data_IF_067691848219
#
_entry.id   IF_067691848219
#
_cell.length_a   1.000
_cell.length_b   1.000
_cell.length_c   1.000
_cell.angle_alpha   90.00
_cell.angle_beta   90.00
_cell.angle_gamma   90.00
#
_symmetry.space_group_name_H-M   'P 1'
#
loop_
_entity.id
_entity.type
_entity.pdbx_description
1 polymer ?
#
# COMPACT_ATOMS: atom_id res chain seq x y z
N UNK A 1 5.09 9.94 -7.04
CA UNK A 1 3.83 9.32 -6.62
C UNK A 1 4.06 8.67 -5.30
N UNK A 2 4.86 7.61 -5.14
CA UNK A 2 4.97 7.43 -3.42
C UNK A 2 5.17 8.21 -2.21
N UNK A 3 5.22 9.87 -2.63
CA UNK A 3 4.91 10.49 -1.50
C UNK A 3 3.57 10.86 -1.47
N UNK A 4 3.11 11.20 -2.44
CA UNK A 4 1.72 11.34 -2.65
C UNK A 4 0.73 10.00 -1.83
N UNK A 5 0.52 8.68 -2.33
CA UNK A 5 0.15 7.76 -1.67
C UNK A 5 0.43 7.52 -0.23
N UNK A 6 1.64 7.79 0.25
CA UNK A 6 1.87 7.94 2.26
C UNK A 6 1.10 8.97 2.41
N UNK A 7 0.93 10.41 1.85
CA UNK A 7 0.08 11.70 2.21
C UNK A 7 -1.20 11.07 2.58
N UNK A 8 -1.55 10.26 1.04
CA UNK A 8 -3.44 10.11 1.22
C UNK A 8 -3.25 8.72 2.53
N UNK A 9 -2.55 7.79 2.32
CA UNK A 9 -2.09 6.91 3.51
C UNK A 9 -2.92 7.61 4.89
N UNK A 10 -1.54 8.66 5.65
CA UNK A 10 -1.66 9.01 6.70
C UNK A 10 -2.55 9.85 6.42
N UNK A 11 -3.16 10.70 5.08
CA UNK A 11 -5.38 11.59 6.08
C UNK A 11 -6.26 10.68 6.19
N UNK A 12 -5.93 9.23 6.08
CA UNK A 12 -7.35 8.43 5.67
C UNK A 12 -7.35 7.74 6.64
N UNK A 13 -5.97 7.03 7.12
CA UNK A 13 -5.39 5.99 8.07
C UNK A 13 -4.92 6.45 9.44
N UNK A 14 -4.56 8.39 9.36
CA UNK A 14 -3.05 8.09 10.54
C UNK A 14 -1.92 7.77 10.30
N UNK A 15 -1.21 8.23 10.84
CA UNK A 15 0.10 7.64 10.76
C UNK A 15 0.34 6.20 10.89
N UNK A 16 1.03 5.57 9.95
CA UNK A 16 0.88 3.89 9.87
C UNK A 16 2.35 3.34 10.14
N UNK A 17 2.61 2.08 10.69
CA UNK A 17 3.49 1.72 10.80
C UNK A 17 4.72 1.44 10.02
N UNK A 18 6.07 1.61 10.40
CA UNK A 18 7.05 1.36 9.69
C UNK A 18 7.65 0.36 8.77
N UNK A 19 6.73 -0.72 9.15
CA UNK A 19 6.55 -2.08 9.01
C UNK A 19 5.88 -1.49 6.87
N UNK A 20 4.34 -0.49 7.23
CA UNK A 20 3.84 -0.83 6.42
C UNK A 20 4.61 0.35 5.17
N UNK A 21 5.02 1.31 5.98
CA UNK A 21 6.17 2.42 4.97
C UNK A 21 6.55 1.24 3.92
N UNK A 22 7.97 0.41 4.47
CA UNK A 22 8.92 0.35 3.74
C UNK A 22 8.01 -0.99 2.97
N UNK A 23 6.79 -1.45 3.10
CA UNK A 23 6.28 -2.34 1.95
C UNK A 23 5.57 -1.86 0.90
N UNK A 24 5.25 -0.55 1.16
CA UNK A 24 4.81 0.36 0.05
C UNK A 24 6.03 1.03 -0.86
N UNK A 25 7.29 1.44 -0.20
CA UNK A 25 8.57 1.34 -0.85
C UNK A 25 8.94 0.47 -1.75
N UNK A 26 8.37 -0.98 -1.12
CA UNK A 26 9.11 -2.10 -2.23
C UNK A 26 8.18 -2.09 -3.15
N UNK A 27 7.00 -1.76 -3.07
CA UNK A 27 6.63 -2.10 -4.46
C UNK A 27 6.23 -1.35 -5.51
N UNK A 28 6.98 -2.30 -7.17
CA UNK A 28 6.75 -1.82 -7.91
C UNK A 28 6.05 -0.89 -8.59
N UNK A 29 6.46 0.18 -9.64
CA UNK A 29 5.94 1.56 -9.63
C UNK A 29 4.63 1.36 -10.47
N UNK A 30 4.21 0.09 -11.32
CA UNK A 30 2.90 -0.97 -11.93
C UNK A 30 2.01 -1.29 -10.28
N UNK A 31 2.47 -1.63 -9.49
CA UNK A 31 1.52 -1.57 -8.22
C UNK A 31 1.00 -0.42 -7.56
N UNK A 32 2.65 0.78 -7.35
CA UNK A 32 1.85 1.90 -6.73
C UNK A 32 0.62 2.35 -7.61
N UNK A 33 0.75 2.36 -9.26
CA UNK A 33 -0.14 3.18 -9.63
C UNK A 33 -1.48 2.10 -9.46
N UNK A 34 -1.97 1.06 -9.48
CA UNK A 34 -2.51 0.26 -8.84
C UNK A 34 -3.17 0.34 -7.73
N UNK A 35 -2.25 0.62 -6.68
CA UNK A 35 -2.54 1.22 -5.08
C UNK A 35 -3.48 2.59 -5.31
N UNK A 36 -3.09 3.20 -6.29
CA UNK A 36 -3.85 4.61 -6.53
C UNK A 36 -5.52 4.74 -6.40
N UNK A 37 -5.48 3.57 -7.62
CA UNK A 37 -6.85 2.93 -8.34
C UNK A 37 -7.79 2.61 -7.45
N UNK A 38 -7.30 1.86 -6.08
CA UNK A 38 -8.22 0.93 -5.11
C UNK A 38 -8.18 1.76 -4.18
N UNK A 39 -7.02 2.74 -3.75
CA UNK A 39 -6.98 3.16 -2.37
C UNK A 39 -8.50 3.86 -1.86
N UNK A 40 -9.37 4.14 -2.81
CA UNK A 40 -10.28 4.84 -2.14
C UNK A 40 -11.37 4.03 -2.00
N UNK A 41 -11.21 2.57 -2.39
CA UNK A 41 -12.44 1.44 -1.72
C UNK A 41 -11.79 0.86 -0.15
N UNK A 42 -10.46 0.96 0.46
CA UNK A 42 -10.61 0.37 1.45
C UNK A 42 -11.43 0.97 2.35
N UNK A 43 -12.04 0.17 3.21
CA UNK A 43 -13.01 0.69 4.56
C UNK A 43 -11.69 0.67 5.91
N UNK A 44 -10.75 0.01 6.02
CA UNK A 44 -9.69 -0.14 7.07
C UNK A 44 -8.20 -0.15 6.90
N UNK A 45 -7.35 -0.20 7.80
CA UNK A 45 -6.12 0.07 7.74
C UNK A 45 -6.09 -1.46 7.28
N UNK A 46 -6.47 -2.30 7.71
CA UNK A 46 -6.15 -3.70 7.61
C UNK A 46 -7.12 -4.55 6.03
N UNK A 47 -7.61 -3.76 5.19
CA UNK A 47 -7.84 -3.87 3.82
C UNK A 47 -6.57 -3.12 2.73
N UNK A 48 -5.82 -2.26 3.40
CA UNK A 48 -4.89 -2.25 2.76
C UNK A 48 -3.72 -3.07 3.35
N UNK A 49 -3.30 -3.28 4.41
CA UNK A 49 -2.39 -4.40 4.70
C UNK A 49 -2.56 -6.03 3.79
N UNK A 50 -3.70 -6.43 3.93
CA UNK A 50 -4.40 -7.03 3.32
C UNK A 50 -3.96 -7.03 1.87
N UNK A 51 -4.14 -5.95 1.15
CA UNK A 51 -3.82 -6.14 -0.58
C UNK A 51 -2.20 -5.92 -0.60
N UNK A 52 -1.49 -4.83 0.25
CA UNK A 52 0.20 -5.17 0.46
C UNK A 52 0.51 -6.51 0.42
N UNK A 53 0.04 -7.46 1.73
CA UNK A 53 0.35 -9.06 1.76
C UNK A 53 0.51 -9.68 0.33
N UNK A 54 -1.28 -9.58 -0.47
CA UNK A 54 -1.26 -9.96 -1.62
C UNK A 54 -0.26 -10.03 -2.56
N UNK A 55 -0.33 -8.40 -2.63
CA UNK A 55 1.10 -7.89 -3.80
C UNK A 55 2.70 -8.53 -3.68
N UNK A 56 2.99 -8.57 -2.40
CA UNK A 56 4.54 -8.97 -1.88
C UNK A 56 4.47 -10.33 -1.59
N UNK A 57 3.47 -10.91 -1.47
CA UNK A 57 3.21 -12.45 -1.58
C UNK A 57 3.73 -13.20 -2.72
N UNK A 58 3.00 -12.66 -4.09
CA UNK A 58 3.30 -12.86 -5.56
C UNK A 58 5.00 -12.91 -6.03
N UNK A 59 5.67 -12.22 -5.13
CA UNK A 59 6.89 -12.40 -5.39
C UNK A 59 7.89 -13.66 -4.86
N UNK A 60 7.35 -14.67 -4.22
CA UNK A 60 7.81 -15.31 -3.73
C UNK A 60 7.14 -16.75 -4.58
N UNK A 61 7.24 -17.12 -5.91
CA UNK A 61 6.98 -18.44 -6.67
C UNK A 61 7.84 -17.97 -8.01
N UNK A 62 8.80 -17.39 -8.36
CA UNK A 62 9.48 -17.78 -9.66
C UNK A 62 11.32 -18.38 -8.95
#
# INVERSE_FOLDING_TARGET
MLALIKLLITQRFGEVSETINSQIEALPLADVEDLVKVFLSFNSLTDLESWLQERLSGEILL
#
